data_IF_135229921305
#
_entry.id   IF_135229921305
#
_cell.length_a   1.000
_cell.length_b   1.000
_cell.length_c   1.000
_cell.angle_alpha   90.00
_cell.angle_beta   90.00
_cell.angle_gamma   90.00
#
_symmetry.space_group_name_H-M   'P 1'
#
loop_
_entity.id
_entity.type
_entity.pdbx_description
1 polymer ?
#
# COMPACT_ATOMS: atom_id res chain seq x y z
N UNK A 1 -4.50 1.10 38.28
CA UNK A 1 -3.76 2.66 38.42
C UNK A 1 -5.00 3.11 37.58
N UNK A 2 -4.27 5.17 37.32
CA UNK A 2 -5.31 5.73 36.41
C UNK A 2 -4.94 5.21 34.75
N UNK A 3 -6.09 5.52 34.64
CA UNK A 3 -5.75 5.38 32.54
C UNK A 3 -4.80 6.07 31.91
N UNK A 4 -4.24 5.99 31.70
CA UNK A 4 -2.92 7.30 30.57
C UNK A 4 -3.03 6.52 29.21
N UNK A 5 -3.07 7.73 28.53
CA UNK A 5 -3.53 7.81 27.46
C UNK A 5 -1.73 8.71 26.63
N UNK A 6 -1.06 7.79 26.00
CA UNK A 6 0.08 8.61 25.42
C UNK A 6 -0.20 8.37 23.96
N UNK A 7 -0.37 10.06 23.12
CA UNK A 7 -0.47 9.78 21.56
C UNK A 7 -0.18 11.18 20.96
N UNK A 8 -0.67 11.61 20.23
CA UNK A 8 -0.70 12.65 19.09
C UNK A 8 -1.88 13.26 19.64
N UNK A 9 -1.77 14.55 19.92
CA UNK A 9 -3.01 15.29 20.79
C UNK A 9 -4.36 15.52 20.27
N UNK A 10 -4.06 15.57 18.84
CA UNK A 10 -5.76 15.88 18.45
C UNK A 10 -6.42 14.54 18.00
N UNK A 11 -5.46 13.78 18.03
CA UNK A 11 -5.73 11.94 18.14
C UNK A 11 -6.47 11.84 19.30
N UNK A 12 -5.55 11.80 20.24
CA UNK A 12 -6.08 11.28 21.38
C UNK A 12 -7.18 11.62 22.02
N UNK A 13 -8.17 12.56 21.46
CA UNK A 13 -9.47 13.27 21.85
C UNK A 13 -10.36 12.14 21.36
N UNK A 14 -9.83 11.55 20.09
CA UNK A 14 -10.63 10.45 19.35
C UNK A 14 -10.79 9.13 19.99
N UNK A 15 -9.64 8.36 20.74
CA UNK A 15 -9.36 7.18 21.35
C UNK A 15 -9.85 7.89 22.84
N UNK A 16 -9.94 8.68 23.45
CA UNK A 16 -10.48 8.61 25.06
C UNK A 16 -12.19 7.98 25.26
N UNK A 17 -12.80 8.35 23.98
CA UNK A 17 -13.98 8.20 24.57
C UNK A 17 -14.35 6.36 24.22
N UNK A 18 -13.51 5.76 23.84
CA UNK A 18 -13.02 4.17 23.97
C UNK A 18 -13.77 3.23 24.95
N UNK A 19 -14.37 2.30 24.66
CA UNK A 19 -14.53 1.15 26.70
C UNK A 19 -13.81 0.67 27.04
N UNK A 20 -12.87 1.66 27.31
CA UNK A 20 -11.37 1.17 27.72
C UNK A 20 -11.12 0.08 29.42
N UNK A 21 -11.92 -0.07 29.67
CA UNK A 21 -13.02 -0.84 30.98
C UNK A 21 -13.46 -2.37 30.46
N UNK A 22 -13.27 -2.89 29.23
CA UNK A 22 -13.86 -3.87 28.56
C UNK A 22 -12.67 -4.50 28.01
N UNK A 23 -12.60 -6.09 28.09
CA UNK A 23 -11.12 -6.22 27.19
C UNK A 23 -11.52 -6.13 26.01
N UNK A 24 -10.75 -5.93 25.02
CA UNK A 24 -10.82 -6.22 23.43
C UNK A 24 -11.39 -6.83 22.65
N UNK A 25 -11.88 -8.42 22.96
CA UNK A 25 -12.62 -9.68 22.55
C UNK A 25 -14.02 -9.17 23.00
N UNK A 26 -14.40 -8.44 24.26
CA UNK A 26 -15.94 -8.01 24.36
C UNK A 26 -16.42 -6.71 23.74
N UNK A 27 -15.48 -6.24 22.84
CA UNK A 27 -15.67 -4.75 22.35
C UNK A 27 -16.89 -5.12 21.33
N UNK A 28 -17.95 -4.47 21.04
CA UNK A 28 -18.81 -4.44 19.69
C UNK A 28 -18.05 -4.29 18.70
N UNK A 29 -17.72 -5.19 17.42
CA UNK A 29 -17.01 -5.15 15.77
C UNK A 29 -18.20 -4.94 15.15
N UNK A 30 -17.86 -3.32 14.31
CA UNK A 30 -18.69 -3.13 13.71
C UNK A 30 -18.37 -4.20 12.40
N UNK A 31 -19.91 -5.08 11.93
CA UNK A 31 -19.60 -5.76 10.55
C UNK A 31 -18.72 -5.78 9.65
N UNK A 32 -19.14 -4.39 9.15
CA UNK A 32 -18.27 -3.46 7.97
C UNK A 32 -16.96 -3.20 8.15
N UNK A 33 -16.63 -3.46 9.88
CA UNK A 33 -15.13 -2.96 9.46
C UNK A 33 -14.40 -4.53 10.33
N UNK A 34 -15.16 -6.02 10.69
CA UNK A 34 -14.75 -7.01 11.27
C UNK A 34 -14.46 -8.02 9.93
N UNK A 35 -14.95 -7.57 8.81
CA UNK A 35 -14.13 -8.07 7.49
C UNK A 35 -12.83 -7.55 6.96
N UNK A 36 -12.31 -6.91 7.39
CA UNK A 36 -11.43 -6.31 6.82
C UNK A 36 -10.16 -6.16 7.88
N UNK A 37 -10.87 -7.08 8.74
CA UNK A 37 -9.65 -7.58 9.85
C UNK A 37 -8.99 -8.84 9.46
N UNK A 38 -7.58 -9.00 9.08
CA UNK A 38 -7.06 -10.20 8.77
C UNK A 38 -7.04 -11.39 10.46
N UNK A 39 -6.50 -12.46 10.16
CA UNK A 39 -5.81 -13.13 11.51
C UNK A 39 -4.60 -12.79 12.10
N UNK A 40 -4.91 -11.82 13.10
CA UNK A 40 -4.01 -12.10 13.72
C UNK A 40 -3.31 -12.65 15.17
N UNK A 41 -2.66 -13.43 15.42
CA UNK A 41 -2.25 -13.69 16.62
C UNK A 41 -2.63 -12.79 18.02
N UNK A 42 -2.83 -11.90 18.19
CA UNK A 42 -3.26 -10.90 18.72
C UNK A 42 -4.53 -10.59 18.67
N UNK A 43 -5.21 -10.10 19.92
CA UNK A 43 -6.80 -9.40 19.28
C UNK A 43 -6.77 -7.69 19.18
N UNK A 44 -7.23 -8.24 18.02
CA UNK A 44 -7.06 -6.47 17.04
C UNK A 44 -8.80 -6.22 16.76
N UNK A 45 -9.21 -4.73 17.03
CA UNK A 45 -10.09 -3.72 16.89
C UNK A 45 -9.85 -3.22 15.80
N UNK A 46 -10.84 -3.05 15.07
CA UNK A 46 -10.95 -2.13 14.18
C UNK A 46 -12.27 -0.82 14.60
N UNK A 47 -12.36 0.30 14.81
CA UNK A 47 -13.03 1.01 15.94
C UNK A 47 -12.86 2.48 15.00
N UNK A 48 -14.29 3.06 15.03
CA UNK A 48 -14.48 3.97 14.71
C UNK A 48 -14.00 5.64 16.01
N UNK A 49 -13.71 6.46 15.57
CA UNK A 49 -13.74 7.66 16.54
C UNK A 49 -14.97 7.99 17.01
N UNK A 50 -16.04 8.16 16.00
CA UNK A 50 -17.76 8.41 16.37
C UNK A 50 -18.22 7.72 15.63
N UNK A 51 -19.80 7.80 15.60
CA UNK A 51 -20.71 6.94 14.97
C UNK A 51 -21.25 7.73 13.68
N UNK A 52 -20.46 8.80 13.42
CA UNK A 52 -20.19 8.95 11.64
C UNK A 52 -19.84 8.02 11.18
N UNK A 53 -20.57 7.94 9.41
CA UNK A 53 -20.07 6.63 8.21
C UNK A 53 -18.48 7.38 7.87
N UNK A 54 -18.03 8.09 7.94
CA UNK A 54 -16.93 8.97 7.68
C UNK A 54 -15.89 8.86 8.27
N UNK A 55 -16.42 9.02 9.99
CA UNK A 55 -15.01 8.99 10.87
C UNK A 55 -14.06 7.89 10.80
N UNK A 56 -12.68 9.01 11.37
CA UNK A 56 -11.40 8.24 11.33
C UNK A 56 -11.59 6.54 11.92
N UNK A 57 -10.93 5.53 11.51
CA UNK A 57 -11.14 4.28 11.59
C UNK A 57 -9.70 3.62 12.62
N UNK A 58 -9.54 3.23 13.38
CA UNK A 58 -7.72 2.71 14.14
C UNK A 58 -8.14 1.28 14.46
N UNK A 59 -6.96 0.90 14.45
CA UNK A 59 -6.70 -0.55 14.99
C UNK A 59 -5.82 -0.50 16.10
N UNK A 60 -7.09 -1.57 17.06
CA UNK A 60 -6.70 -1.54 18.65
C UNK A 60 -5.88 -2.63 18.66
N UNK A 61 -4.70 -3.16 19.18
CA UNK A 61 -4.18 -4.15 19.44
C UNK A 61 -3.90 -4.15 21.44
N UNK A 62 -4.65 -4.93 21.44
CA UNK A 62 -3.83 -5.80 22.73
C UNK A 62 -2.19 -6.43 23.23
N UNK A 63 -1.70 -5.82 24.07
CA UNK A 63 -0.11 -6.29 24.18
C UNK A 63 0.39 -6.46 25.40
N UNK A 64 1.52 -6.36 26.20
CA UNK A 64 2.14 -5.69 26.95
C UNK A 64 2.64 -4.57 27.66
N UNK A 65 2.22 -3.65 28.00
CA UNK A 65 3.30 -2.22 28.06
C UNK A 65 4.55 -2.01 27.33
N UNK A 66 5.82 -2.61 27.62
CA UNK A 66 6.94 -2.80 27.18
C UNK A 66 7.00 -2.84 25.38
N UNK A 67 6.17 -4.02 24.99
CA UNK A 67 5.93 -3.79 23.53
C UNK A 67 4.64 -3.33 22.95
N UNK A 68 4.18 -2.58 23.79
CA UNK A 68 3.20 -1.22 23.36
C UNK A 68 3.98 0.23 23.09
N UNK A 69 4.97 0.60 24.28
CA UNK A 69 5.66 1.56 23.96
C UNK A 69 6.79 1.01 22.84
N UNK A 70 7.61 0.08 23.09
CA UNK A 70 8.20 -0.13 22.10
C UNK A 70 8.16 -0.29 20.57
N UNK A 71 6.64 -0.40 19.86
CA UNK A 71 6.63 -0.52 18.88
C UNK A 71 5.61 0.86 18.38
N UNK A 72 5.02 1.47 19.68
CA UNK A 72 4.84 3.30 18.99
C UNK A 72 6.43 3.91 18.80
N UNK A 73 6.93 3.68 19.61
CA UNK A 73 8.31 4.53 19.20
C UNK A 73 8.60 4.18 18.22
N UNK A 74 9.06 2.91 17.44
CA UNK A 74 9.26 2.23 16.24
C UNK A 74 8.42 2.92 15.07
N UNK A 75 7.51 2.78 14.80
CA UNK A 75 6.12 3.33 14.44
C UNK A 75 6.38 4.82 13.88
N UNK A 76 6.53 5.38 15.10
CA UNK A 76 7.23 6.87 15.22
C UNK A 76 7.98 7.49 14.01
N UNK A 77 9.28 6.43 14.48
CA UNK A 77 10.97 6.97 13.97
C UNK A 77 10.38 6.37 11.96
N UNK A 78 9.88 5.21 12.44
CA UNK A 78 9.11 5.20 10.41
C UNK A 78 8.32 5.51 9.62
N UNK A 79 7.67 6.48 10.84
CA UNK A 79 6.46 7.17 9.81
C UNK A 79 7.07 8.63 9.69
N UNK A 80 8.21 9.10 10.58
CA UNK A 80 9.19 10.60 10.42
C UNK A 80 9.98 10.00 8.58
N UNK A 81 10.38 9.23 8.84
CA UNK A 81 11.16 8.87 7.84
C UNK A 81 10.74 8.25 6.56
N UNK A 82 8.79 8.64 6.85
CA UNK A 82 7.99 8.27 5.36
C UNK A 82 8.37 6.67 4.64
N UNK A 83 8.24 5.79 5.64
CA UNK A 83 8.72 4.68 5.82
C UNK A 83 7.14 3.80 5.59
N UNK A 84 6.61 3.09 4.12
CA UNK A 84 5.59 2.09 4.46
C UNK A 84 5.13 1.49 5.55
N UNK A 85 4.43 2.49 6.48
CA UNK A 85 3.69 1.62 7.72
C UNK A 85 2.60 2.44 8.24
N UNK A 86 1.69 1.36 8.99
CA UNK A 86 0.76 1.84 9.69
C UNK A 86 1.29 3.12 10.91
N UNK A 87 0.34 4.19 10.76
CA UNK A 87 0.44 5.43 11.47
C UNK A 87 0.36 4.79 13.12
N UNK A 88 1.07 5.60 14.19
CA UNK A 88 0.68 5.28 15.60
C UNK A 88 0.08 6.24 16.29
N UNK A 89 -0.91 6.51 16.45
CA UNK A 89 -1.48 7.20 17.74
C UNK A 89 -1.13 7.13 18.69
N UNK A 90 -1.91 6.20 19.76
CA UNK A 90 -1.76 5.98 21.42
C UNK A 90 -1.51 5.18 21.52
N UNK A 91 -0.97 5.07 22.42
CA UNK A 91 -0.27 3.59 23.47
C UNK A 91 -1.40 3.99 25.10
N UNK A 92 -1.88 3.18 25.63
CA UNK A 92 -2.90 3.25 26.81
C UNK A 92 -2.51 2.08 27.52
N UNK A 93 -2.29 2.34 28.53
CA UNK A 93 -2.12 1.76 30.02
C UNK A 93 -2.97 1.83 31.02
N UNK A 94 -2.57 0.99 31.99
CA UNK A 94 -3.32 1.05 32.98
C UNK A 94 -4.91 0.70 33.08
N UNK A 95 -5.12 0.14 32.49
CA UNK A 95 -6.34 0.07 31.99
C UNK A 95 -6.80 -1.30 33.13
N UNK A 96 -8.33 -0.82 33.36
CA UNK A 96 -8.66 -1.93 34.54
C UNK A 96 -10.12 -2.26 34.12
N UNK A 97 -10.41 -3.37 34.65
CA UNK A 97 -12.38 -3.69 34.13
C UNK A 97 -13.29 -2.80 35.51
N UNK A 98 -14.68 -3.43 35.44
CA UNK A 98 -15.43 -3.02 35.97
C UNK A 98 -15.36 -3.48 37.80
N UNK A 99 -14.66 -4.60 37.35
CA UNK A 99 -13.97 -4.84 38.94
C UNK A 99 -13.26 -4.75 39.68
N UNK A 100 -12.23 -3.70 38.70
CA UNK A 100 -11.15 -3.47 39.12
C UNK A 100 -9.66 -4.42 39.25
N UNK A 101 -9.99 -5.39 38.15
CA UNK A 101 -8.89 -6.33 37.91
C UNK A 101 -8.32 -5.38 36.30
N UNK A 102 -7.02 -5.81 36.44
CA UNK A 102 -5.62 -5.26 35.37
C UNK A 102 -5.99 -5.80 33.76
N UNK A 103 -6.33 -4.97 32.80
CA UNK A 103 -6.38 -5.11 31.64
C UNK A 103 -5.05 -4.97 30.61
N UNK A 104 -4.80 -5.90 29.71
CA UNK A 104 -3.85 -5.61 28.83
C UNK A 104 -3.21 -4.09 29.02
N UNK A 105 -2.49 -3.54 28.24
CA UNK A 105 -1.96 -2.23 27.87
C UNK A 105 -2.25 -2.48 26.06
N UNK A 106 -2.39 -1.38 25.54
CA UNK A 106 -3.45 -1.68 24.55
C UNK A 106 -2.42 -0.48 23.12
N UNK A 107 -2.32 -0.63 22.13
CA UNK A 107 -1.75 0.21 21.10
C UNK A 107 -2.66 0.40 20.30
N UNK A 108 -2.93 1.47 19.62
CA UNK A 108 -3.89 2.61 19.01
C UNK A 108 -2.64 2.81 17.41
N UNK A 109 -3.45 2.00 16.23
CA UNK A 109 -3.10 2.49 15.11
C UNK A 109 -3.88 3.38 14.25
N UNK A 110 -3.86 4.07 13.08
CA UNK A 110 -4.34 4.81 12.30
C UNK A 110 -4.83 3.20 11.01
N UNK A 111 -6.01 2.93 10.96
CA UNK A 111 -6.46 2.14 10.17
C UNK A 111 -6.27 2.44 8.70
N UNK A 112 -5.55 1.36 7.72
CA UNK A 112 -5.12 2.12 6.08
C UNK A 112 -6.44 1.82 5.60
N UNK A 113 -6.77 2.72 5.16
CA UNK A 113 -8.24 2.73 3.85
C UNK A 113 -7.67 1.78 2.98
N UNK A 114 -8.33 1.20 2.41
CA UNK A 114 -8.18 0.47 1.10
C UNK A 114 -7.06 -0.97 1.08
N UNK A 115 -6.57 -1.10 2.11
CA UNK A 115 -5.74 -1.76 2.38
C UNK A 115 -6.50 -3.33 3.25
N UNK A 116 -6.11 -4.57 2.50
CA UNK A 116 -6.49 -6.03 2.65
C UNK A 116 -5.17 -6.94 3.25
N UNK A 117 -5.35 -8.05 4.07
CA UNK A 117 -4.43 -8.82 4.35
C UNK A 117 -4.39 -9.46 3.57
N UNK A 118 -3.24 -10.28 2.95
CA UNK A 118 -3.02 -11.29 1.86
C UNK A 118 -3.76 -12.27 2.18
N UNK A 119 -4.38 -12.63 3.27
CA UNK A 119 -5.56 -13.99 2.82
C UNK A 119 -6.40 -13.33 2.50
N UNK A 120 -7.38 -11.96 2.54
CA UNK A 120 -8.54 -11.31 1.89
C UNK A 120 -8.13 -11.97 0.11
N UNK A 121 -7.10 -11.31 -0.07
CA UNK A 121 -6.43 -10.94 -1.68
C UNK A 121 -6.23 -12.78 -2.28
N UNK A 122 -5.38 -13.34 -1.56
CA UNK A 122 -5.59 -15.02 -2.22
C UNK A 122 -6.36 -15.69 -2.09
N UNK A 123 -7.34 -15.30 -1.17
CA UNK A 123 -8.36 -16.45 -0.52
C UNK A 123 -9.46 -15.71 -2.20
N UNK A 124 -9.46 -14.60 -2.98
CA UNK A 124 -10.64 -14.39 -3.93
C UNK A 124 -9.99 -14.50 -5.10
N UNK A 125 -10.89 -13.84 -6.34
CA UNK A 125 -10.17 -14.42 -7.27
C UNK A 125 -9.20 -13.66 -7.59
N UNK A 126 -7.86 -14.10 -8.05
CA UNK A 126 -6.49 -13.51 -7.87
C UNK A 126 -6.12 -14.13 -9.46
N UNK A 127 -5.09 -13.45 -10.03
CA UNK A 127 -4.22 -13.78 -11.33
C UNK A 127 -2.78 -14.25 -10.59
N UNK A 128 -2.50 -14.72 -11.42
CA UNK A 128 -1.11 -14.44 -11.58
C UNK A 128 -0.22 -13.19 -11.43
N UNK A 129 -0.70 -12.81 -12.28
CA UNK A 129 -0.49 -11.16 -12.27
C UNK A 129 -0.31 -10.56 -10.53
N UNK A 130 -1.56 -10.58 -10.23
CA UNK A 130 -1.82 -10.37 -9.11
C UNK A 130 -0.62 -10.52 -7.77
N UNK A 131 -0.60 -12.38 -7.65
CA UNK A 131 0.46 -12.85 -7.02
C UNK A 131 1.93 -12.60 -7.39
N UNK A 132 2.12 -11.87 -8.87
CA UNK A 132 3.67 -11.20 -8.88
C UNK A 132 3.76 -9.58 -8.40
N UNK A 133 2.97 -9.38 -8.81
CA UNK A 133 2.51 -8.28 -7.98
C UNK A 133 2.85 -7.18 -6.28
N UNK A 134 1.67 -8.54 -5.64
CA UNK A 134 2.24 -8.32 -4.14
C UNK A 134 3.18 -9.04 -3.90
N UNK A 135 4.26 -9.83 -4.60
CA UNK A 135 5.33 -10.18 -3.98
C UNK A 135 6.50 -9.59 -4.63
N UNK A 136 5.61 -8.30 -5.51
CA UNK A 136 7.09 -7.31 -6.16
C UNK A 136 7.14 -6.40 -4.62
N UNK A 137 5.73 -6.23 -4.24
CA UNK A 137 4.85 -5.09 -3.25
C UNK A 137 5.80 -5.07 -2.06
N UNK A 138 5.96 -6.65 -1.62
CA UNK A 138 6.69 -7.11 -0.54
C UNK A 138 8.27 -6.71 -0.70
N UNK A 139 8.38 -7.39 -1.72
CA UNK A 139 10.09 -7.40 -1.68
C UNK A 139 10.04 -5.78 -1.91
N UNK A 140 9.73 -5.19 -2.29
CA UNK A 140 10.21 -3.27 -2.27
C UNK A 140 9.76 -3.08 -1.13
N UNK A 141 8.91 -3.00 -0.19
CA UNK A 141 8.45 -2.98 0.90
C UNK A 141 9.71 -3.40 2.19
N UNK A 142 10.52 -4.65 1.96
CA UNK A 142 11.66 -4.79 2.73
C UNK A 142 12.99 -3.89 2.17
N UNK A 143 13.01 -3.78 0.97
CA UNK A 143 14.15 -2.57 0.50
C UNK A 143 14.10 -1.93 1.01
N UNK A 144 13.15 -1.05 1.13
CA UNK A 144 12.81 0.25 1.27
C UNK A 144 12.82 0.32 3.12
N UNK A 145 12.69 -0.43 3.94
CA UNK A 145 13.06 -0.61 5.40
C UNK A 145 14.30 -0.88 5.34
N UNK A 146 15.09 -1.71 4.86
CA UNK A 146 16.23 -1.86 4.86
C UNK A 146 17.30 -0.60 4.44
N UNK A 147 16.84 0.26 3.63
CA UNK A 147 17.36 1.74 2.94
C UNK A 147 17.33 2.39 4.08
N UNK A 148 16.49 2.75 5.40
CA UNK A 148 16.65 3.34 6.41
C UNK A 148 16.88 2.60 7.33
N UNK A 149 17.78 1.79 7.22
CA UNK A 149 18.65 1.54 8.35
C UNK A 149 17.54 0.18 9.20
N UNK A 150 16.20 -0.08 8.96
CA UNK A 150 15.40 -0.75 9.84
C UNK A 150 15.72 -2.40 9.37
N UNK A 151 15.98 -3.32 10.92
CA UNK A 151 15.83 -4.17 10.71
C UNK A 151 14.35 -4.65 11.46
N UNK A 152 13.43 -5.65 10.41
CA UNK A 152 12.21 -6.04 11.09
C UNK A 152 11.71 -7.37 11.87
N UNK A 153 12.76 -8.14 12.05
CA UNK A 153 12.86 -9.19 12.64
C UNK A 153 11.54 -10.57 12.88
N UNK A 154 10.53 -9.34 11.84
CA UNK A 154 9.18 -10.57 11.99
C UNK A 154 8.64 -10.13 10.19
N UNK A 155 9.31 -10.23 9.15
CA UNK A 155 8.77 -10.25 7.79
C UNK A 155 8.11 -11.14 7.66
N UNK A 156 6.63 -11.21 7.73
CA UNK A 156 5.61 -12.23 6.77
C UNK A 156 4.58 -11.52 6.23
N UNK A 157 3.56 -11.92 5.64
CA UNK A 157 2.41 -11.53 4.82
C UNK A 157 1.01 -11.26 6.01
N UNK A 158 1.33 -11.70 7.15
CA UNK A 158 0.55 -11.47 8.15
C UNK A 158 0.39 -10.10 8.81
N UNK A 159 2.04 -9.89 9.20
CA UNK A 159 2.40 -8.29 9.11
C UNK A 159 2.68 -7.35 8.10
N UNK A 160 1.68 -7.70 6.94
CA UNK A 160 1.84 -6.85 6.03
C UNK A 160 0.20 -6.69 5.65
N UNK A 161 0.17 -5.22 5.26
CA UNK A 161 -0.92 -4.73 4.64
C UNK A 161 -1.20 -4.59 2.85
N UNK A 162 -1.92 -5.10 2.15
CA UNK A 162 -1.37 -4.87 0.61
C UNK A 162 -3.17 -3.59 0.14
N UNK A 163 -2.05 -2.62 -0.03
CA UNK A 163 -3.14 -1.87 -1.33
C UNK A 163 -3.01 -2.24 -2.76
N UNK A 164 -4.24 -2.06 -3.17
CA UNK A 164 -4.03 -1.77 -4.44
C UNK A 164 -3.49 -0.98 -5.47
N UNK A 165 -2.36 -0.50 -6.49
CA UNK A 165 -1.91 0.43 -6.68
C UNK A 165 -1.96 0.29 -8.07
N UNK A 166 -2.74 1.12 -9.02
CA UNK A 166 -3.30 1.01 -10.48
C UNK A 166 -2.81 -0.73 -10.83
N UNK A 167 -2.25 -1.49 -11.63
CA UNK A 167 -1.87 -2.38 -12.22
C UNK A 167 -1.36 -3.44 -11.24
N UNK A 168 -0.71 -3.06 -9.73
CA UNK A 168 0.00 -3.29 -9.19
C UNK A 168 -0.24 -3.00 -7.31
N UNK A 169 0.33 -3.31 -6.31
CA UNK A 169 0.14 -3.18 -5.03
C UNK A 169 1.50 -2.71 -4.63
N UNK A 170 0.80 -1.91 -3.71
CA UNK A 170 1.89 -1.68 -2.71
C UNK A 170 1.54 -2.01 -1.41
N UNK A 171 2.60 -1.96 -0.53
CA UNK A 171 3.05 -3.19 0.77
C UNK A 171 3.46 -1.96 1.88
N UNK A 172 2.37 -2.31 2.98
CA UNK A 172 2.74 -1.62 4.07
C UNK A 172 2.86 -2.86 5.61
N UNK A 173 4.18 -2.23 6.57
CA UNK A 173 4.28 -2.60 7.55
C UNK A 173 3.43 -2.51 8.81
N UNK A 174 2.48 -3.11 9.49
CA UNK A 174 1.48 -3.08 10.56
C UNK A 174 2.42 -3.62 11.97
N UNK A 175 3.23 -4.49 11.63
CA UNK A 175 3.50 -4.91 12.92
C UNK A 175 4.88 -4.59 13.07
N UNK A 176 5.53 -3.75 14.08
CA UNK A 176 6.68 -2.84 14.32
C UNK A 176 7.51 -3.97 15.33
N UNK A 177 6.66 -4.71 16.44
CA UNK A 177 7.33 -4.94 17.61
C UNK A 177 8.79 -5.19 17.76
N UNK A 178 9.06 -6.36 16.83
CA UNK A 178 10.52 -6.86 16.68
C UNK A 178 11.33 -5.79 16.47
N UNK A 179 10.81 -5.35 15.22
CA UNK A 179 12.03 -4.63 14.92
C UNK A 179 12.61 -2.95 15.65
N UNK A 180 14.11 -3.23 14.85
CA UNK A 180 15.12 -2.12 15.31
C UNK A 180 15.89 -1.48 14.50
N UNK A 181 16.01 -0.30 14.84
CA UNK A 181 16.55 0.56 14.12
C UNK A 181 18.81 0.70 14.04
N UNK A 182 19.16 0.48 12.94
CA UNK A 182 20.43 0.38 13.09
C UNK A 182 20.66 1.66 12.36
N UNK A 183 22.20 2.10 12.83
CA UNK A 183 23.11 3.33 12.17
C UNK A 183 22.69 3.28 10.20
N UNK A 184 23.24 1.84 10.47
CA UNK A 184 23.64 0.65 9.05
C UNK A 184 23.11 -0.47 9.00
N UNK A 185 22.48 -0.80 8.50
CA UNK A 185 21.95 -2.22 8.61
C UNK A 185 22.62 -3.06 7.88
N UNK A 186 23.58 -4.29 8.44
CA UNK A 186 24.80 -4.61 7.99
C UNK A 186 24.18 -5.65 6.60
N UNK A 187 25.12 -6.31 5.92
CA UNK A 187 24.50 -7.65 4.98
C UNK A 187 23.63 -9.10 5.86
N UNK A 188 24.96 -9.10 7.06
CA UNK A 188 24.09 -10.23 8.19
C UNK A 188 22.83 -9.87 8.21
N UNK A 189 22.20 -9.06 8.76
CA UNK A 189 20.86 -8.25 9.72
C UNK A 189 20.46 -8.53 8.57
N UNK A 190 20.55 -7.94 7.08
CA UNK A 190 19.75 -7.97 5.81
C UNK A 190 18.78 -9.61 5.73
N UNK A 191 20.53 -10.39 5.37
CA UNK A 191 20.26 -11.82 4.85
C UNK A 191 19.37 -12.23 6.36
N UNK A 192 18.91 -12.03 7.39
CA UNK A 192 18.17 -12.70 8.74
C UNK A 192 17.23 -12.36 8.35
N UNK A 193 16.76 -10.60 7.84
CA UNK A 193 15.41 -10.58 7.91
C UNK A 193 14.74 -11.75 6.48
N UNK A 194 15.72 -11.74 5.33
CA UNK A 194 15.36 -12.83 4.19
C UNK A 194 15.21 -14.16 4.50
N UNK A 195 15.77 -14.71 5.54
CA UNK A 195 15.52 -15.69 6.13
C UNK A 195 14.57 -16.56 7.12
N UNK A 196 14.35 -15.38 7.79
CA UNK A 196 12.87 -15.20 8.33
C UNK A 196 11.86 -15.11 7.57
N UNK A 197 11.67 -13.82 6.65
CA UNK A 197 10.58 -13.41 5.66
C UNK A 197 9.98 -15.07 4.55
N UNK A 198 11.67 -15.74 4.21
CA UNK A 198 11.91 -17.30 3.29
C UNK A 198 10.53 -17.88 4.59
N UNK A 199 11.07 -18.16 5.06
CA UNK A 199 10.07 -19.56 6.61
C UNK A 199 8.89 -19.08 6.67
N UNK A 200 8.76 -17.69 6.96
CA UNK A 200 7.04 -16.63 7.40
C UNK A 200 6.11 -17.03 6.12
N UNK A 201 6.58 -16.76 5.13
CA UNK A 201 5.47 -16.21 3.51
C UNK A 201 5.59 -18.03 3.43
N UNK A 202 6.43 -18.92 3.39
CA UNK A 202 6.00 -19.99 2.73
C UNK A 202 5.07 -20.90 3.73
N UNK A 203 5.12 -20.65 5.00
CA UNK A 203 4.45 -20.88 6.05
C UNK A 203 3.31 -20.91 5.85
N UNK A 204 3.11 -19.84 5.80
CA UNK A 204 1.64 -18.63 5.85
C UNK A 204 0.72 -19.06 4.21
N UNK A 205 1.69 -19.32 3.41
CA UNK A 205 1.12 -20.08 2.27
C UNK A 205 0.59 -21.54 2.20
N UNK A 206 1.59 -21.89 3.03
CA UNK A 206 1.09 -23.03 2.89
C UNK A 206 -0.22 -23.13 3.81
N UNK A 207 -0.30 -22.54 4.88
CA UNK A 207 -1.76 -22.88 5.20
C UNK A 207 -2.87 -22.49 4.92
N UNK A 208 -3.23 -21.66 3.98
CA UNK A 208 -3.98 -21.22 3.08
C UNK A 208 -4.23 -22.21 1.63
N UNK A 209 -3.18 -22.78 1.86
CA UNK A 209 -2.75 -24.21 0.68
C UNK A 209 -4.05 -25.54 1.40
N UNK A 210 -3.25 -25.28 2.72
CA UNK A 210 -4.45 -26.54 3.56
C UNK A 210 -5.76 -26.44 3.73
N UNK A 211 -6.03 -25.13 3.97
CA UNK A 211 -7.25 -24.45 3.73
C UNK A 211 -8.42 -24.74 2.95
N UNK A 212 -7.67 -25.15 1.34
CA UNK A 212 -8.03 -25.03 0.37
C UNK A 212 -8.33 -23.56 -0.36
N UNK A 213 -8.21 -22.89 0.02
CA UNK A 213 -8.57 -20.92 -0.69
C UNK A 213 -6.93 -20.55 -1.35
N UNK A 214 -6.19 -21.01 -1.36
CA UNK A 214 -4.57 -20.85 -2.29
C UNK A 214 -5.29 -20.63 -3.65
N UNK A 215 -4.72 -20.12 -4.06
CA UNK A 215 -4.25 -19.57 -5.46
C UNK A 215 -3.99 -21.27 -6.33
N UNK A 216 -4.66 -21.57 -7.51
CA UNK A 216 -4.54 -23.14 -7.75
C UNK A 216 -3.07 -23.47 -8.42
N UNK A 217 -2.16 -24.06 -7.93
CA UNK A 217 -0.79 -24.46 -8.62
C UNK A 217 0.21 -23.54 -8.09
N UNK A 218 0.02 -22.51 -7.05
CA UNK A 218 1.07 -21.90 -6.30
C UNK A 218 1.80 -22.86 -5.53
N UNK A 219 3.21 -22.78 -5.68
CA UNK A 219 4.11 -23.54 -4.37
C UNK A 219 4.38 -22.27 -3.38
N UNK A 220 4.11 -22.77 -2.12
CA UNK A 220 4.18 -22.02 -1.33
C UNK A 220 6.01 -21.84 -1.77
N UNK A 221 6.63 -22.54 -1.45
CA UNK A 221 7.78 -22.50 -1.35
C UNK A 221 8.53 -21.77 -2.34
N UNK A 222 8.47 -22.19 -3.88
CA UNK A 222 9.10 -21.31 -4.81
C UNK A 222 8.43 -19.74 -4.94
N UNK A 223 7.04 -19.25 -4.07
CA UNK A 223 6.43 -18.72 -4.07
C UNK A 223 7.45 -16.89 -3.39
N UNK A 224 7.64 -17.81 -1.77
CA UNK A 224 8.76 -17.45 -1.19
C UNK A 224 10.28 -17.10 -1.87
N UNK A 225 10.53 -17.78 -1.99
CA UNK A 225 11.56 -17.79 -2.71
C UNK A 225 11.80 -16.54 -4.02
N UNK A 226 11.06 -16.31 -4.41
CA UNK A 226 10.32 -15.47 -5.65
C UNK A 226 10.65 -14.11 -5.12
N UNK A 227 9.67 -13.59 -3.88
CA UNK A 227 9.82 -12.80 -3.09
C UNK A 227 11.27 -12.56 -2.71
N UNK A 228 12.29 -13.67 -1.97
CA UNK A 228 13.51 -13.41 -1.90
C UNK A 228 14.43 -12.77 -3.06
N UNK A 229 13.88 -13.51 -4.38
CA UNK A 229 15.09 -13.20 -5.77
C UNK A 229 14.92 -11.56 -5.91
N UNK A 230 13.37 -11.65 -5.70
CA UNK A 230 13.09 -10.10 -6.71
C UNK A 230 13.91 -9.02 -5.23
N UNK A 231 14.00 -8.96 -3.97
CA UNK A 231 14.08 -8.26 -3.09
C UNK A 231 15.76 -8.25 -3.78
N UNK A 232 16.54 -9.11 -3.99
CA UNK A 232 18.07 -8.90 -4.16
C UNK A 232 17.97 -8.37 -5.35
N UNK A 233 17.54 -8.82 -6.33
CA UNK A 233 17.25 -7.82 -7.65
C UNK A 233 16.81 -6.17 -7.49
N UNK A 234 16.24 -6.09 -6.87
CA UNK A 234 15.88 -4.40 -6.08
C UNK A 234 16.93 -3.98 -5.44
N UNK A 235 17.51 -4.63 -4.23
CA UNK A 235 18.52 -4.32 -3.42
C UNK A 235 20.07 -4.12 -4.56
N UNK A 236 20.32 -4.81 -5.29
CA UNK A 236 21.43 -4.71 -6.12
C UNK A 236 21.57 -3.67 -7.31
N UNK A 237 20.32 -3.44 -7.76
CA UNK A 237 19.98 -2.42 -8.84
C UNK A 237 20.04 -0.86 -7.71
N UNK A 238 19.58 -0.73 -6.89
CA UNK A 238 19.70 0.20 -5.85
C UNK A 238 20.89 0.87 -5.51
N UNK A 239 21.75 -0.56 -5.19
CA UNK A 239 23.32 -0.16 -4.80
C UNK A 239 24.80 -0.02 -5.45
N UNK A 240 24.04 -0.90 -6.56
CA UNK A 240 25.43 -1.03 -7.80
C UNK A 240 24.76 -0.58 -8.86
N UNK A 241 25.78 0.77 -9.37
CA UNK A 241 25.97 1.57 -10.86
C UNK A 241 25.86 0.76 -11.78
N UNK A 242 24.66 0.86 -12.76
CA UNK A 242 25.21 0.15 -13.99
C UNK A 242 25.80 0.85 -14.88
N UNK A 243 27.04 0.62 -15.70
CA UNK A 243 27.77 1.01 -16.43
C UNK A 243 27.34 0.63 -18.21
N UNK A 244 27.23 1.51 -19.52
CA UNK A 244 26.62 1.08 -20.11
C UNK A 244 27.43 2.01 -21.22
N UNK A 245 27.43 0.78 -22.60
CA UNK A 245 28.57 1.99 -23.47
C UNK A 245 27.10 2.53 -24.36
N UNK A 246 27.27 4.10 -24.04
CA UNK A 246 25.87 5.00 -24.94
C UNK A 246 25.63 4.32 -26.25
N UNK A 247 26.49 3.72 -27.27
CA UNK A 247 26.39 3.02 -28.53
C UNK A 247 25.77 2.02 -28.58
N UNK A 248 25.66 1.08 -27.34
CA UNK A 248 24.63 -0.25 -27.45
C UNK A 248 23.60 0.25 -27.19
N UNK A 249 22.45 0.70 -27.97
CA UNK A 249 21.16 1.21 -27.91
C UNK A 249 20.63 -0.50 -27.28
N UNK A 250 20.72 -1.78 -27.52
CA UNK A 250 19.69 -2.77 -26.88
C UNK A 250 20.12 -3.04 -25.52
N UNK A 251 21.62 -2.53 -25.41
CA UNK A 251 22.03 -2.84 -23.98
C UNK A 251 21.17 -1.85 -22.86
N UNK A 252 20.87 -0.13 -23.05
CA UNK A 252 20.22 0.92 -22.68
C UNK A 252 18.98 0.04 -22.59
N UNK A 253 18.60 0.06 -23.64
CA UNK A 253 16.90 -0.89 -23.94
C UNK A 253 17.22 -1.80 -22.65
N UNK A 254 17.60 -2.57 -22.53
CA UNK A 254 17.70 -3.82 -21.41
C UNK A 254 17.34 -3.42 -20.31
N UNK A 255 18.13 -2.53 -20.11
CA UNK A 255 18.56 -1.99 -18.15
C UNK A 255 17.24 -1.21 -18.09
N UNK A 256 16.90 -0.49 -19.00
CA UNK A 256 15.59 0.34 -18.53
C UNK A 256 14.18 -0.98 -18.78
N UNK A 257 14.29 -1.80 -19.29
CA UNK A 257 13.46 -2.86 -19.11
C UNK A 257 13.05 -3.34 -17.87
N UNK A 258 14.65 -4.13 -17.25
CA UNK A 258 14.69 -4.59 -15.96
C UNK A 258 14.14 -3.73 -15.03
N UNK A 259 14.89 -2.08 -14.99
CA UNK A 259 14.20 -1.26 -14.07
C UNK A 259 12.38 -0.82 -13.93
N UNK A 260 11.85 -1.22 -15.42
CA UNK A 260 10.42 -0.77 -15.09
C UNK A 260 9.92 -2.67 -14.61
N UNK A 261 10.39 -3.87 -14.87
CA UNK A 261 9.86 -4.78 -14.36
C UNK A 261 10.42 -5.09 -12.91
N UNK A 262 11.18 -4.04 -12.75
CA UNK A 262 11.47 -3.72 -10.62
C UNK A 262 10.51 -2.44 -10.31
N UNK A 263 9.66 -2.12 -11.01
CA UNK A 263 8.67 -0.63 -10.86
C UNK A 263 9.13 -0.13 -10.62
N UNK A 264 10.69 0.79 -11.45
CA UNK A 264 10.97 1.96 -11.28
C UNK A 264 10.64 2.38 -13.26
N UNK A 265 9.91 4.12 -13.09
CA UNK A 265 9.80 4.34 -14.20
C UNK A 265 11.49 5.12 -14.85
N UNK A 266 11.27 5.49 -16.06
CA UNK A 266 12.23 6.10 -16.33
C UNK A 266 13.49 7.62 -15.97
N UNK A 267 11.90 8.05 -15.95
CA UNK A 267 12.05 9.51 -14.90
C UNK A 267 13.26 9.27 -12.90
N UNK A 268 12.90 8.39 -13.16
CA UNK A 268 13.12 7.96 -11.83
C UNK A 268 15.08 7.30 -12.14
N UNK A 269 15.34 7.23 -12.91
CA UNK A 269 17.04 6.97 -13.38
C UNK A 269 17.62 8.31 -13.79
N UNK A 270 18.53 8.49 -13.23
CA UNK A 270 20.06 9.17 -12.90
C UNK A 270 20.89 8.24 -13.98
N UNK A 271 20.92 9.38 -15.30
CA UNK A 271 22.28 9.11 -16.64
C UNK A 271 23.24 9.98 -15.96
N UNK A 272 24.60 9.41 -15.78
CA UNK A 272 25.38 10.38 -15.76
C UNK A 272 26.43 9.63 -16.78
N UNK A 273 27.32 10.60 -18.01
CA UNK A 273 28.54 10.47 -18.76
C UNK A 273 29.53 10.25 -17.61
N UNK A 274 29.97 9.50 -17.33
CA UNK A 274 31.54 9.28 -16.42
C UNK A 274 32.81 9.84 -17.39
N UNK A 275 33.07 10.87 -17.25
CA UNK A 275 34.04 11.49 -18.23
C UNK A 275 35.37 11.09 -18.75
N UNK A 276 35.62 10.03 -17.60
CA UNK A 276 37.09 9.58 -17.93
C UNK A 276 36.44 8.04 -19.01
N UNK A 277 35.73 7.49 -19.08
CA UNK A 277 34.96 5.74 -19.30
C UNK A 277 34.34 6.15 -20.70
N UNK A 278 33.62 7.63 -20.64
CA UNK A 278 32.70 7.58 -21.69
C UNK A 278 31.32 6.53 -21.55
N UNK A 279 31.39 5.70 -20.67
CA UNK A 279 30.05 4.90 -20.26
C UNK A 279 28.72 5.78 -19.57
N UNK A 280 27.78 5.58 -19.83
CA UNK A 280 26.76 5.55 -19.08
C UNK A 280 26.67 5.13 -18.01
N UNK A 281 26.29 5.78 -16.93
CA UNK A 281 26.05 5.51 -15.43
C UNK A 281 24.46 5.54 -15.14
N UNK A 282 23.76 4.24 -15.69
CA UNK A 282 22.61 3.99 -14.85
C UNK A 282 22.64 4.09 -13.37
N UNK A 283 21.79 4.57 -12.39
CA UNK A 283 21.48 4.39 -11.09
C UNK A 283 20.13 4.52 -11.13
N UNK A 284 18.98 3.72 -10.59
CA UNK A 284 17.74 4.00 -10.31
C UNK A 284 17.55 4.74 -9.02
N UNK A 285 17.15 5.77 -8.59
CA UNK A 285 16.94 6.14 -7.83
C UNK A 285 15.71 5.41 -7.07
N UNK A 286 16.25 5.51 -5.96
CA UNK A 286 14.66 5.37 -5.28
C UNK A 286 14.21 6.69 -5.56
N UNK A 287 13.52 7.42 -5.94
CA UNK A 287 12.94 8.31 -6.02
C UNK A 287 12.13 9.06 -4.27
N UNK A 288 12.67 10.07 -4.31
CA UNK A 288 11.81 10.43 -2.41
C UNK A 288 10.91 9.87 -2.82
N UNK A 289 10.77 9.03 -2.16
CA UNK A 289 8.81 8.12 -2.40
C UNK A 289 7.98 8.97 -2.31
N UNK A 290 7.14 8.54 -3.59
CA UNK A 290 6.23 9.73 -3.50
C UNK A 290 6.31 10.86 -4.46
N UNK A 291 7.40 10.58 -5.50
CA UNK A 291 7.21 12.09 -6.51
C UNK A 291 6.00 11.96 -7.38
N UNK A 292 5.47 10.94 -7.86
CA UNK A 292 4.34 11.01 -8.44
C UNK A 292 3.13 11.74 -7.71
N UNK A 293 2.83 11.11 -6.50
CA UNK A 293 2.09 11.02 -5.72
C UNK A 293 2.11 12.63 -5.02
N UNK A 294 3.28 13.82 -5.04
CA UNK A 294 3.83 14.56 -4.62
C UNK A 294 2.82 15.90 -5.45
N UNK A 295 3.53 15.21 -6.66
CA UNK A 295 3.35 16.20 -8.29
C UNK A 295 1.95 15.90 -8.02
N UNK A 296 1.44 15.13 -7.98
CA UNK A 296 -0.55 15.18 -8.32
C UNK A 296 -0.85 15.39 -7.26
N UNK A 297 -0.78 15.38 -6.47
CA UNK A 297 -1.10 16.23 -4.83
C UNK A 297 -0.97 17.94 -4.96
N UNK A 298 -0.15 18.38 -5.35
CA UNK A 298 0.62 19.25 -5.87
C UNK A 298 -0.54 20.44 -6.73
N UNK A 299 -0.77 19.33 -7.91
CA UNK A 299 -1.73 19.85 -8.96
C UNK A 299 -2.78 19.80 -8.75
N UNK A 300 -3.55 18.67 -8.46
CA UNK A 300 -4.70 18.46 -7.90
C UNK A 300 -5.55 18.23 -6.61
N UNK A 301 -4.77 17.76 -5.38
CA UNK A 301 -4.92 17.86 -3.97
C UNK A 301 -5.52 16.29 -3.73
N UNK A 302 -4.84 15.44 -4.78
CA UNK A 302 -5.40 13.86 -4.81
C UNK A 302 -4.17 12.85 -4.33
N UNK A 303 -4.67 12.27 -3.10
CA UNK A 303 -3.98 11.27 -2.14
C UNK A 303 -4.40 10.09 -3.20
N UNK A 304 -2.97 9.24 -3.63
CA UNK A 304 -2.59 7.80 -4.42
C UNK A 304 -0.96 7.74 -3.73
N UNK A 305 -1.28 5.95 -4.39
CA UNK A 305 0.07 5.44 -4.71
C UNK A 305 0.35 5.94 -6.01
N UNK A 306 1.47 5.50 -6.36
CA UNK A 306 2.55 5.20 -6.96
C UNK A 306 2.51 5.53 -8.31
N UNK A 307 2.12 4.05 -8.82
CA UNK A 307 1.44 3.37 -10.11
C UNK A 307 0.02 4.07 -10.51
N UNK A 308 -0.79 4.17 -9.26
CA UNK A 308 -2.61 5.37 -9.66
C UNK A 308 -1.31 6.73 -10.02
N UNK A 309 -0.99 7.34 -9.12
CA UNK A 309 0.12 8.37 -9.60
C UNK A 309 0.45 8.71 -11.12
N UNK A 310 1.18 7.89 -11.29
CA UNK A 310 1.43 7.63 -12.57
C UNK A 310 0.49 7.69 -13.23
N UNK A 311 -0.76 6.66 -13.45
CA UNK A 311 -1.52 6.85 -14.56
C UNK A 311 -2.30 7.90 -14.90
N UNK A 312 -2.77 8.74 -13.58
CA UNK A 312 -3.51 10.01 -13.49
C UNK A 312 -2.88 11.15 -14.07
N UNK A 313 -1.68 11.34 -13.53
CA UNK A 313 -0.47 12.29 -14.50
C UNK A 313 -0.47 11.70 -16.21
N UNK A 314 -0.13 11.09 -16.31
CA UNK A 314 -0.23 10.27 -17.67
C UNK A 314 -1.88 10.53 -18.23
N UNK A 315 -2.92 10.55 -18.16
CA UNK A 315 -4.21 11.17 -18.68
C UNK A 315 -4.05 12.35 -18.75
N UNK A 316 -3.66 12.93 -17.66
CA UNK A 316 -3.84 14.55 -17.52
C UNK A 316 -2.89 14.71 -18.47
N UNK A 317 -1.50 14.32 -19.02
CA UNK A 317 -0.27 15.09 -20.31
C UNK A 317 -1.28 14.67 -21.02
N UNK A 318 -1.77 13.85 -21.35
CA UNK A 318 -2.51 13.77 -22.69
C UNK A 318 -3.93 14.61 -22.73
N UNK A 319 -4.52 14.85 -21.92
CA UNK A 319 -5.49 16.05 -21.94
C UNK A 319 -4.63 17.54 -22.17
N UNK A 320 -3.69 17.91 -21.54
CA UNK A 320 -2.94 19.22 -21.54
C UNK A 320 -2.71 19.12 -23.02
N UNK A 321 -2.04 18.24 -23.48
CA UNK A 321 -1.55 18.01 -25.30
C UNK A 321 -2.37 18.75 -25.95
N UNK A 322 -3.35 18.20 -25.78
CA UNK A 322 -4.83 19.22 -26.70
C UNK A 322 -5.14 20.14 -25.97
N UNK A 323 -4.76 20.81 -25.45
CA UNK A 323 -5.16 22.25 -24.75
C UNK A 323 -3.79 22.75 -25.16
N UNK A 324 -2.70 22.57 -25.43
CA UNK A 324 -1.04 23.18 -25.76
C UNK A 324 -1.61 24.48 -26.45
N UNK A 325 -2.44 25.10 -26.99
CA UNK A 325 -2.94 26.62 -27.43
C UNK A 325 -3.69 27.36 -26.11
N UNK A 326 -3.67 26.82 -25.17
CA UNK A 326 -4.54 27.87 -23.72
C UNK A 326 -3.68 28.28 -23.48
N UNK A 327 -3.61 29.83 -23.02
CA UNK A 327 -2.50 30.74 -22.00
C UNK A 327 -2.67 30.18 -20.84
N UNK A 328 -3.21 29.22 -20.24
CA UNK A 328 -3.24 28.64 -19.09
C UNK A 328 -2.05 27.93 -18.18
N UNK A 329 -1.81 28.25 -17.23
CA UNK A 329 -0.74 27.61 -16.29
C UNK A 329 -1.41 26.26 -16.46
N UNK A 330 0.13 25.35 -16.03
CA UNK A 330 -0.22 23.89 -15.37
C UNK A 330 -0.81 23.46 -14.65
N UNK A 331 -1.20 24.20 -13.46
CA UNK A 331 -1.62 24.27 -12.41
C UNK A 331 -3.21 24.21 -12.82
N UNK A 332 -3.97 25.44 -13.36
CA UNK A 332 -4.86 25.68 -14.15
C UNK A 332 -5.68 24.65 -15.21
N UNK A 333 -5.08 24.12 -16.13
CA UNK A 333 -5.08 22.87 -16.24
C UNK A 333 -5.32 21.82 -15.96
N UNK A 334 -4.45 21.61 -14.60
CA UNK A 334 -4.71 20.59 -14.08
C UNK A 334 -6.07 20.22 -13.29
N UNK A 335 -6.07 21.46 -13.04
CA UNK A 335 -7.63 21.76 -11.87
C UNK A 335 -9.14 21.53 -12.88
N UNK A 336 -8.67 22.25 -14.20
CA UNK A 336 -9.85 22.00 -15.38
C UNK A 336 -10.14 20.64 -15.38
N UNK A 337 -8.69 19.78 -15.89
CA UNK A 337 -8.74 18.35 -15.84
C UNK A 337 -9.91 17.59 -15.16
N UNK A 338 -9.64 17.92 -13.98
CA UNK A 338 -9.84 17.38 -12.51
C UNK A 338 -11.59 17.73 -12.27
N UNK A 339 -11.85 19.02 -12.95
CA UNK A 339 -13.38 19.28 -12.81
C UNK A 339 -14.28 18.86 -13.84
N UNK A 340 -13.50 18.41 -15.29
CA UNK A 340 -14.26 18.21 -16.27
C UNK A 340 -13.79 16.98 -16.77
N UNK A 341 -12.67 16.19 -16.12
CA UNK A 341 -12.64 14.64 -16.49
C UNK A 341 -12.81 13.87 -15.39
N UNK A 342 -12.19 13.98 -14.50
CA UNK A 342 -11.87 13.00 -12.97
C UNK A 342 -13.45 13.18 -12.58
N UNK A 343 -13.55 14.07 -11.70
CA UNK A 343 -14.77 14.23 -11.10
C UNK A 343 -16.16 13.40 -11.71
N UNK A 344 -16.04 14.50 -13.14
CA UNK A 344 -17.88 13.58 -13.43
C UNK A 344 -17.42 11.93 -13.98
N UNK A 345 -16.09 11.78 -13.78
CA UNK A 345 -16.11 10.43 -14.18
C UNK A 345 -16.41 9.76 -13.14
N UNK A 346 -15.94 9.98 -11.81
CA UNK A 346 -16.45 9.25 -10.61
C UNK A 346 -17.44 9.47 -9.61
N UNK A 347 -18.12 10.49 -10.51
CA UNK A 347 -19.68 11.12 -9.88
C UNK A 347 -20.25 10.51 -11.06
N UNK A 348 -20.20 9.04 -11.82
CA UNK A 348 -21.41 8.09 -12.04
C UNK A 348 -21.14 7.04 -11.49
N UNK A 349 -20.78 7.01 -10.18
CA UNK A 349 -20.67 5.78 -8.99
C UNK A 349 -21.97 6.65 -8.67
N UNK A 350 -23.15 5.25 -8.27
CA UNK A 350 -23.92 5.65 -7.25
C UNK A 350 -24.01 6.16 -5.86
N UNK A 351 -24.44 6.44 -5.17
CA UNK A 351 -24.45 6.48 -3.93
C UNK A 351 -24.29 5.56 -2.93
N UNK A 352 -24.68 4.49 -3.21
CA UNK A 352 -24.56 3.57 -2.68
C UNK A 352 -23.84 2.46 -3.12
N UNK A 353 -22.13 2.88 -3.78
CA UNK A 353 -21.43 2.01 -4.61
C UNK A 353 -20.15 2.95 -3.75
N UNK A 354 -20.56 3.94 -3.65
CA UNK A 354 -19.46 4.83 -3.03
C UNK A 354 -18.32 4.08 -2.09
N UNK A 355 -17.15 4.31 -2.25
CA UNK A 355 -16.07 3.99 -1.18
C UNK A 355 -16.05 2.45 -1.45
N UNK A 356 -16.22 1.66 -2.27
CA UNK A 356 -15.78 0.56 -2.28
C UNK A 356 -14.70 0.45 -2.97
N UNK A 357 -13.79 1.11 -3.74
CA UNK A 357 -13.20 1.06 -4.46
C UNK A 357 -12.39 2.72 -4.34
N UNK A 358 -11.22 2.73 -4.02
CA UNK A 358 -10.23 4.04 -4.20
C UNK A 358 -10.64 5.37 -5.33
N UNK A 359 -10.96 6.18 -5.23
CA UNK A 359 -11.12 7.03 -6.44
C UNK A 359 -10.29 6.77 -7.79
N UNK A 360 -8.96 6.93 -7.18
CA UNK A 360 -8.07 6.93 -7.89
C UNK A 360 -7.37 5.34 -8.58
N UNK A 361 -7.71 4.49 -7.92
CA UNK A 361 -7.82 3.11 -8.32
C UNK A 361 -8.56 2.95 -9.50
N UNK A 362 -10.08 3.46 -8.70
CA UNK A 362 -11.72 3.40 -9.65
C UNK A 362 -11.16 4.03 -11.45
N UNK A 363 -10.16 5.35 -11.07
CA UNK A 363 -9.93 5.66 -12.19
C UNK A 363 -9.05 5.08 -13.37
N UNK A 364 -8.22 4.44 -12.96
CA UNK A 364 -7.64 3.49 -13.15
C UNK A 364 -8.19 2.64 -13.89
N UNK A 365 -8.69 1.79 -13.65
CA UNK A 365 -9.97 0.79 -14.07
C UNK A 365 -10.78 1.19 -15.28
N UNK A 366 -11.44 2.52 -15.07
CA UNK A 366 -12.31 2.74 -16.01
C UNK A 366 -11.37 2.99 -16.66
N UNK A 367 -10.33 3.66 -17.10
CA UNK A 367 -9.28 4.17 -18.27
C UNK A 367 -9.21 2.44 -18.95
N UNK A 368 -8.88 1.24 -18.27
CA UNK A 368 -8.64 0.55 -18.73
C UNK A 368 -10.16 -0.51 -19.64
N UNK A 369 -10.94 -0.31 -18.63
CA UNK A 369 -12.05 -0.56 -19.07
C UNK A 369 -12.44 -0.08 -20.71
N UNK A 370 -11.80 0.83 -20.45
CA UNK A 370 -12.34 1.76 -21.94
C UNK A 370 -11.71 1.54 -23.18
N UNK A 371 -10.09 1.06 -22.71
CA UNK A 371 -9.33 0.39 -23.52
C UNK A 371 -10.18 -0.77 -24.21
N UNK A 372 -10.32 -1.86 -22.95
CA UNK A 372 -10.20 -3.23 -23.72
C UNK A 372 -12.20 -2.94 -24.68
N UNK A 373 -12.82 -1.91 -24.12
CA UNK A 373 -14.03 -1.75 -24.98
C UNK A 373 -13.83 -1.22 -26.45
N UNK A 374 -12.81 -0.66 -26.39
CA UNK A 374 -12.44 0.37 -27.69
C UNK A 374 -11.35 -0.90 -28.74
N UNK A 375 -10.89 -1.39 -28.11
CA UNK A 375 -9.91 -2.73 -28.72
C UNK A 375 -11.39 -3.84 -28.85
N UNK A 376 -12.51 -4.08 -28.68
CA UNK A 376 -13.57 -5.07 -28.96
C UNK A 376 -14.59 -4.20 -30.17
N UNK A 377 -14.50 -3.12 -29.81
CA UNK A 377 -15.21 -2.28 -30.58
C UNK A 377 -14.96 -1.71 -32.28
N UNK A 378 -13.66 -1.80 -32.22
CA UNK A 378 -12.49 -1.23 -33.42
C UNK A 378 -12.77 0.41 -33.49
N UNK A 379 -13.26 1.02 -32.23
CA UNK A 379 -13.19 2.60 -31.78
C UNK A 379 -13.49 2.65 -30.75
N UNK A 380 -13.24 4.36 -30.19
CA UNK A 380 -12.90 5.06 -28.94
C UNK A 380 -14.42 4.80 -28.44
N UNK A 381 -15.26 4.14 -27.01
CA UNK A 381 -16.07 4.21 -27.15
C UNK A 381 -16.19 5.33 -26.01
N UNK A 382 -15.11 6.37 -25.48
CA UNK A 382 -15.18 7.19 -24.45
C UNK A 382 -15.34 6.97 -23.33
N UNK A 383 -14.98 7.37 -22.33
CA UNK A 383 -14.75 7.56 -21.08
C UNK A 383 -16.12 7.90 -20.50
N UNK A 384 -16.84 7.99 -20.75
CA UNK A 384 -18.87 8.03 -20.09
C UNK A 384 -19.21 6.86 -20.34
N UNK A 385 -19.18 6.56 -21.04
CA UNK A 385 -19.91 4.70 -21.67
C UNK A 385 -18.93 3.77 -21.36
N UNK A 386 -17.24 4.01 -20.70
CA UNK A 386 -16.82 3.03 -20.47
C UNK A 386 -17.32 2.94 -18.35
N UNK A 387 -16.89 4.24 -17.70
CA UNK A 387 -17.98 4.97 -16.46
C UNK A 387 -18.80 3.81 -16.12
N UNK A 388 -19.93 4.35 -16.95
CA UNK A 388 -21.00 3.37 -17.14
C UNK A 388 -21.42 1.68 -16.91
N UNK A 389 -20.37 1.42 -18.01
CA UNK A 389 -20.32 0.23 -17.92
C UNK A 389 -19.26 -0.70 -16.97
N UNK A 390 -18.49 0.41 -16.27
CA UNK A 390 -17.61 -0.39 -15.24
C UNK A 390 -18.55 -0.35 -14.19
N UNK A 391 -19.11 0.42 -13.61
CA UNK A 391 -20.52 0.27 -12.82
C UNK A 391 -21.07 -0.31 -12.62
N UNK A 392 -21.30 -0.90 -13.78
CA UNK A 392 -22.56 -2.30 -14.01
C UNK A 392 -22.03 -3.29 -13.71
N UNK A 393 -20.81 -3.52 -14.67
CA UNK A 393 -20.04 -5.16 -14.68
C UNK A 393 -18.94 -5.59 -14.08
N UNK A 394 -18.30 -4.17 -13.17
CA UNK A 394 -17.25 -4.78 -12.36
C UNK A 394 -17.18 -4.11 -11.20
N UNK A 395 -17.95 -3.02 -10.82
CA UNK A 395 -17.96 -2.28 -9.46
C UNK A 395 -18.54 -3.44 -8.39
N UNK A 396 -19.47 -4.28 -9.04
CA UNK A 396 -20.78 -4.46 -7.72
C UNK A 396 -19.49 -5.44 -7.55
N UNK A 397 -19.05 -6.44 -7.82
CA UNK A 397 -17.87 -7.35 -7.40
C UNK A 397 -16.90 -6.96 -6.98
N UNK A 398 -16.27 -5.80 -7.06
CA UNK A 398 -15.23 -4.79 -6.38
C UNK A 398 -14.79 -4.65 -4.71
N UNK A 399 -14.37 -4.80 -3.76
CA UNK A 399 -14.32 -5.28 -2.48
C UNK A 399 -13.03 -4.72 -1.60
N UNK A 400 -12.46 -3.76 -2.38
CA UNK A 400 -10.84 -3.26 -2.27
C UNK A 400 -11.28 -2.53 -0.89
N UNK A 401 -12.61 -2.18 -0.40
CA UNK A 401 -12.69 -1.53 0.85
C UNK A 401 -13.12 -2.56 2.04
N UNK A 402 -13.20 -3.88 1.65
CA UNK A 402 -13.62 -4.42 2.55
C UNK A 402 -14.92 -4.63 2.73
N UNK A 403 -16.02 -4.15 2.31
CA UNK A 403 -17.63 -4.07 2.65
C UNK A 403 -18.43 -4.53 1.82
N UNK A 404 -18.95 -5.93 2.02
CA UNK A 404 -20.39 -6.17 1.16
C UNK A 404 -21.27 -5.23 1.31
N UNK A 405 -21.91 -4.63 0.27
CA UNK A 405 -23.16 -3.62 0.27
C UNK A 405 -24.00 -4.84 -0.38
N UNK A 406 -25.22 -5.26 0.13
CA UNK A 406 -26.38 -6.32 -0.51
C UNK A 406 -26.30 -5.75 -2.20
N UNK A 407 -26.04 -6.88 -2.99
CA UNK A 407 -26.57 -7.04 -3.85
C UNK A 407 -28.43 -7.15 -3.69
N UNK A 408 -29.49 -6.11 -4.37
CA UNK A 408 -30.08 -6.55 -4.06
C UNK A 408 -30.71 -7.69 -5.70
#
# INVERSE_FOLDING_TARGET
>A
MALRITGLGEEIAAVTGLPWQQSLEEWPEDPALAEKRGISRHVVRLVRATTEEDAPVYAVKETVAEFANREYKVLRELTSLKAPCVEQIAVVEGRTDTTGEELPCAIVTRFLPYSLPYRVLLSGSVTAHDVNTMANALALLLVRLHLLGFWWGDCSLSNTLFRRDAEGFAAYLVDAETGEFQKTLSDGQREHDLDIAMFNVAAELEDLRLSGVLYPGMDPVRAAEAVIRRYRRIWAALKERQLLDPKDRHAVERAMRQLHDLGFAVEEVSITIDGDSQMLSFQPRLVAAGYHTQRLRELMGIETEELQAKRLLASFDRYRARHERSALSVTEVAKTWFIEVFEPIINRVPEQMRGRVERAQMFHEILENRWYLSEQKGSDVGLEFAADNYVQEILPYRRDSGVDIPAH
#
